data_IF_546901976415
#
_entry.id   IF_546901976415
#
_cell.length_a   1.000
_cell.length_b   1.000
_cell.length_c   1.000
_cell.angle_alpha   90.00
_cell.angle_beta   90.00
_cell.angle_gamma   90.00
#
_symmetry.space_group_name_H-M   'P 1'
#
loop_
_entity.id
_entity.type
_entity.pdbx_description
1 polymer ?
#
# COMPACT_ATOMS: atom_id res chain seq x y z
N UNK A 1 -4.10 -40.63 6.71
CA UNK A 1 -4.15 -40.59 8.29
C UNK A 1 -2.67 -40.77 8.52
N UNK A 2 -1.57 -39.76 9.13
CA UNK A 2 -0.27 -40.06 9.54
C UNK A 2 0.00 -40.68 11.09
N UNK A 3 0.79 -41.68 11.19
CA UNK A 3 0.97 -42.94 12.09
C UNK A 3 2.27 -41.45 12.46
N UNK A 4 1.51 -40.01 13.96
CA UNK A 4 2.15 -39.31 14.11
C UNK A 4 3.01 -39.13 15.41
N UNK A 5 2.89 -40.71 15.60
CA UNK A 5 3.47 -40.92 17.46
C UNK A 5 4.36 -42.26 16.78
N UNK A 6 4.67 -42.61 16.03
CA UNK A 6 5.95 -44.03 16.14
C UNK A 6 5.48 -44.70 16.74
N UNK A 7 6.71 -45.55 17.09
CA UNK A 7 6.83 -46.78 18.55
C UNK A 7 6.82 -46.33 19.75
N UNK A 8 5.76 -45.02 19.89
CA UNK A 8 5.28 -44.84 21.25
C UNK A 8 3.75 -45.02 21.81
N UNK A 9 3.82 -45.58 22.92
CA UNK A 9 2.24 -46.00 23.77
C UNK A 9 1.85 -44.41 23.79
N UNK A 10 0.61 -44.75 23.49
CA UNK A 10 -0.53 -43.46 22.99
C UNK A 10 -1.69 -43.44 25.25
N UNK A 11 -1.53 -41.89 25.16
CA UNK A 11 -2.09 -41.62 26.36
C UNK A 11 -3.29 -41.33 26.07
N UNK A 12 -4.74 -41.50 26.40
CA UNK A 12 -6.24 -40.64 25.91
C UNK A 12 -6.18 -39.82 27.19
N UNK A 13 -6.18 -38.91 27.06
CA UNK A 13 -7.50 -37.79 27.81
C UNK A 13 -8.52 -36.81 27.18
N UNK A 14 -9.55 -37.18 28.06
CA UNK A 14 -10.37 -35.55 27.48
C UNK A 14 -10.33 -34.75 28.43
N UNK A 15 -10.30 -33.51 27.60
CA UNK A 15 -10.40 -32.05 28.22
C UNK A 15 -11.69 -31.82 27.98
N UNK A 16 -12.42 -31.80 29.09
CA UNK A 16 -13.66 -30.55 28.67
C UNK A 16 -13.63 -29.40 28.18
N UNK A 17 -14.07 -28.82 26.94
CA UNK A 17 -14.04 -27.75 26.64
C UNK A 17 -15.22 -26.97 26.94
N UNK A 18 -15.32 -25.74 27.95
CA UNK A 18 -16.02 -24.56 28.24
C UNK A 18 -15.74 -23.86 27.33
N UNK A 19 -16.29 -23.65 25.87
CA UNK A 19 -16.67 -22.98 24.61
C UNK A 19 -18.18 -22.80 24.55
N UNK A 20 -18.35 -21.17 24.43
CA UNK A 20 -19.49 -21.07 24.02
C UNK A 20 -20.29 -21.48 23.06
N UNK A 21 -20.49 -22.48 22.22
CA UNK A 21 -20.86 -22.93 21.09
C UNK A 21 -19.98 -24.11 21.05
N UNK A 22 -20.82 -25.41 21.22
CA UNK A 22 -20.53 -26.45 20.16
C UNK A 22 -19.76 -27.54 21.44
N UNK A 23 -20.50 -28.46 22.20
CA UNK A 23 -19.72 -29.94 22.98
C UNK A 23 -19.14 -30.84 21.71
N UNK A 24 -17.84 -30.65 21.52
CA UNK A 24 -16.90 -31.90 20.74
C UNK A 24 -16.10 -31.67 22.33
N UNK A 25 -16.55 -33.04 22.27
CA UNK A 25 -15.30 -33.79 22.82
C UNK A 25 -13.86 -33.83 22.06
N UNK A 26 -12.90 -33.40 22.49
CA UNK A 26 -11.54 -33.33 21.81
C UNK A 26 -10.94 -34.21 22.57
N UNK A 27 -10.95 -35.29 21.63
CA UNK A 27 -10.02 -36.77 22.25
C UNK A 27 -8.84 -36.78 21.83
N UNK A 28 -8.05 -35.68 22.55
CA UNK A 28 -6.64 -35.71 22.63
C UNK A 28 -5.54 -36.82 22.93
N UNK A 29 -4.79 -37.05 22.10
CA UNK A 29 -3.79 -38.17 22.45
C UNK A 29 -2.23 -37.75 23.07
N UNK A 30 -1.99 -37.95 23.57
CA UNK A 30 -0.29 -38.11 24.03
C UNK A 30 0.51 -39.33 23.75
N UNK A 31 1.69 -38.91 22.72
CA UNK A 31 2.52 -39.42 22.54
C UNK A 31 3.78 -39.21 23.59
N UNK A 32 3.68 -40.89 24.50
CA UNK A 32 4.96 -40.95 25.35
C UNK A 32 6.06 -41.21 25.05
N UNK A 33 7.03 -40.81 25.18
CA UNK A 33 8.54 -40.67 24.43
C UNK A 33 9.01 -42.40 25.06
N UNK A 34 9.59 -43.01 23.89
CA UNK A 34 9.92 -44.64 23.87
C UNK A 34 10.85 -44.56 25.20
N UNK A 35 11.57 -43.71 25.72
CA UNK A 35 12.45 -43.83 27.36
C UNK A 35 11.31 -44.16 27.98
N UNK A 36 10.24 -43.97 28.63
CA UNK A 36 9.01 -44.60 29.33
C UNK A 36 8.86 -45.44 28.97
N UNK A 37 8.85 -46.50 27.38
CA UNK A 37 7.80 -47.64 26.82
C UNK A 37 8.58 -48.77 27.58
N UNK A 38 10.35 -48.99 28.31
CA UNK A 38 11.04 -49.96 28.93
C UNK A 38 10.26 -49.99 30.33
N UNK A 39 10.09 -48.94 31.21
CA UNK A 39 10.03 -48.70 32.00
C UNK A 39 8.43 -49.01 32.48
N UNK A 40 7.68 -49.34 31.64
CA UNK A 40 6.20 -49.80 31.94
C UNK A 40 6.33 -51.34 31.53
N UNK A 41 6.62 -51.97 32.46
CA UNK A 41 6.42 -53.46 32.79
C UNK A 41 6.37 -53.38 34.38
N UNK A 42 4.60 -53.16 34.41
CA UNK A 42 4.09 -52.58 36.15
C UNK A 42 4.43 -54.08 36.24
N UNK A 43 5.14 -54.54 37.25
CA UNK A 43 4.63 -55.68 38.47
C UNK A 43 4.62 -54.88 39.19
N UNK A 44 2.97 -55.39 40.55
CA UNK A 44 2.48 -54.51 41.28
C UNK A 44 3.02 -53.35 42.19
N UNK A 45 4.00 -53.18 42.00
CA UNK A 45 4.96 -52.90 43.58
C UNK A 45 5.78 -51.46 42.53
N UNK A 46 5.82 -51.42 40.98
CA UNK A 46 7.09 -50.19 40.66
C UNK A 46 5.99 -49.18 40.74
N UNK A 47 6.44 -48.34 41.31
CA UNK A 47 5.77 -46.67 41.79
C UNK A 47 6.29 -46.07 39.98
N UNK A 48 5.55 -45.25 39.42
CA UNK A 48 5.61 -44.64 38.33
C UNK A 48 6.69 -43.52 38.75
N UNK A 49 7.85 -43.26 38.01
CA UNK A 49 8.28 -41.71 38.05
C UNK A 49 8.02 -40.66 37.91
N UNK A 50 6.80 -40.50 38.11
CA UNK A 50 5.89 -39.53 38.26
C UNK A 50 6.46 -38.30 38.18
N UNK A 51 7.59 -38.24 38.79
CA UNK A 51 8.44 -37.10 39.23
C UNK A 51 9.56 -36.66 37.88
N UNK A 52 9.59 -37.63 36.63
CA UNK A 52 10.49 -37.24 35.84
C UNK A 52 9.15 -37.10 34.84
N UNK A 53 7.99 -37.84 34.48
CA UNK A 53 7.44 -37.14 34.01
C UNK A 53 6.33 -36.35 33.84
N UNK A 54 6.50 -35.24 35.42
CA UNK A 54 5.85 -34.24 35.47
C UNK A 54 6.98 -33.61 34.91
N UNK A 55 8.35 -33.61 34.92
CA UNK A 55 9.45 -32.52 34.90
C UNK A 55 9.72 -32.30 33.43
N UNK A 56 9.61 -33.66 32.54
CA UNK A 56 9.73 -33.60 31.34
C UNK A 56 8.46 -32.81 30.60
N UNK A 57 7.30 -32.94 30.75
CA UNK A 57 5.95 -31.82 30.67
C UNK A 57 5.81 -30.91 31.18
N UNK A 58 6.48 -30.60 31.96
CA UNK A 58 6.52 -28.95 32.47
C UNK A 58 7.51 -28.69 31.42
N UNK A 59 8.87 -28.79 31.10
CA UNK A 59 9.74 -28.66 30.13
C UNK A 59 9.13 -28.19 28.92
N UNK A 60 8.39 -29.27 28.16
CA UNK A 60 8.05 -29.13 27.00
C UNK A 60 6.65 -28.22 27.10
N UNK A 61 5.73 -27.88 27.90
CA UNK A 61 4.68 -26.89 28.20
C UNK A 61 5.60 -25.30 28.42
N UNK A 62 6.81 -25.23 29.06
CA UNK A 62 7.29 -23.88 28.94
C UNK A 62 7.99 -23.99 27.51
N UNK A 63 8.86 -24.59 27.00
CA UNK A 63 9.20 -24.42 25.54
C UNK A 63 7.97 -24.11 24.66
N UNK A 64 6.60 -24.64 24.81
CA UNK A 64 5.55 -24.17 23.53
C UNK A 64 5.17 -22.60 23.87
N UNK A 65 5.14 -22.23 25.12
CA UNK A 65 5.00 -21.28 25.49
C UNK A 65 5.85 -20.00 25.29
N UNK A 66 7.21 -20.45 25.34
CA UNK A 66 8.26 -19.28 24.69
C UNK A 66 8.21 -18.87 23.30
N UNK A 67 7.90 -20.31 22.42
CA UNK A 67 7.95 -20.26 21.29
C UNK A 67 6.45 -19.15 20.48
N UNK A 68 5.59 -19.47 21.47
CA UNK A 68 4.35 -18.64 21.12
C UNK A 68 4.74 -17.11 21.08
N UNK A 69 5.16 -16.82 22.44
CA UNK A 69 5.80 -15.69 23.08
C UNK A 69 6.43 -15.08 21.87
N UNK A 70 7.68 -16.08 21.02
CA UNK A 70 8.16 -15.23 19.71
C UNK A 70 7.86 -15.14 18.82
N UNK A 71 6.82 -16.19 18.42
CA UNK A 71 6.05 -15.94 16.97
C UNK A 71 5.44 -14.76 17.18
N UNK A 72 4.56 -14.52 18.31
CA UNK A 72 3.79 -13.09 18.57
C UNK A 72 5.06 -11.66 18.49
N UNK A 73 6.26 -11.82 19.25
CA UNK A 73 7.11 -10.81 19.50
C UNK A 73 7.23 -10.41 17.82
N UNK A 74 7.53 -11.57 16.72
CA UNK A 74 7.62 -11.13 15.40
C UNK A 74 6.58 -10.56 14.32
N UNK A 75 5.55 -11.27 14.61
CA UNK A 75 4.31 -10.84 14.30
C UNK A 75 4.20 -9.24 14.34
N UNK A 76 4.07 -8.64 15.95
CA UNK A 76 4.13 -7.12 16.25
C UNK A 76 5.12 -6.43 15.99
N UNK A 77 6.48 -7.03 15.58
CA UNK A 77 7.58 -6.44 14.76
C UNK A 77 7.14 -5.93 13.27
N UNK A 78 6.99 -6.81 12.58
CA UNK A 78 6.45 -7.17 10.97
C UNK A 78 4.92 -5.94 11.03
N UNK A 79 4.17 -5.91 11.78
CA UNK A 79 2.87 -4.90 12.12
C UNK A 79 3.21 -3.76 12.06
N UNK A 80 4.12 -3.45 13.27
CA UNK A 80 4.59 -2.02 13.50
C UNK A 80 5.73 -1.37 12.97
N UNK A 81 6.48 -2.54 11.94
CA UNK A 81 7.45 -2.08 10.71
C UNK A 81 6.24 -1.50 9.62
N UNK A 82 5.03 -2.59 9.38
CA UNK A 82 4.01 -1.91 7.75
C UNK A 82 3.58 -0.58 8.16
N UNK A 83 3.29 -0.14 9.98
CA UNK A 83 2.83 0.73 10.53
C UNK A 83 3.45 2.03 10.14
N UNK A 84 4.71 1.85 10.42
CA UNK A 84 6.03 3.30 9.93
C UNK A 84 6.23 3.34 8.85
N UNK A 85 6.19 2.58 8.05
CA UNK A 85 6.65 2.80 6.54
C UNK A 85 5.33 3.18 5.58
N UNK A 86 4.20 2.46 5.63
CA UNK A 86 3.67 2.67 5.25
C UNK A 86 2.97 4.43 5.06
N UNK A 87 3.12 4.94 5.48
CA UNK A 87 3.35 6.89 5.36
C UNK A 87 4.22 7.43 4.15
N UNK A 88 5.40 6.91 5.18
CA UNK A 88 6.53 7.19 4.42
C UNK A 88 6.57 7.00 2.19
N UNK A 89 6.34 5.41 2.35
CA UNK A 89 5.85 5.07 1.25
C UNK A 89 5.02 5.50 0.48
N UNK A 90 3.95 6.09 0.73
CA UNK A 90 2.56 6.59 -0.18
C UNK A 90 2.64 7.88 -0.23
N UNK A 91 3.95 9.27 0.90
CA UNK A 91 4.25 10.33 0.59
C UNK A 91 5.29 9.75 -0.87
N UNK A 92 6.17 9.13 -0.69
CA UNK A 92 7.23 9.20 -1.86
C UNK A 92 6.23 8.05 -3.27
N UNK A 93 5.18 7.69 -3.08
CA UNK A 93 4.42 7.25 -4.11
C UNK A 93 3.75 8.64 -4.51
N UNK A 94 3.03 9.29 -4.20
CA UNK A 94 2.47 10.93 -4.01
C UNK A 94 3.63 11.45 -4.54
N UNK A 95 4.67 11.77 -4.78
CA UNK A 95 6.05 12.91 -4.58
C UNK A 95 5.83 12.58 -6.12
N UNK A 96 6.21 11.02 -6.63
CA UNK A 96 6.81 10.78 -8.19
C UNK A 96 5.65 11.17 -9.00
N UNK A 97 4.54 10.78 -8.70
CA UNK A 97 3.33 11.41 -9.44
C UNK A 97 3.42 12.88 -9.61
N UNK A 98 3.84 13.94 -8.62
CA UNK A 98 3.46 15.23 -8.84
C UNK A 98 4.76 15.58 -9.39
N UNK A 99 5.95 14.88 -9.26
CA UNK A 99 6.90 15.36 -10.29
C UNK A 99 7.02 14.61 -11.85
N UNK A 100 6.52 13.99 -11.87
CA UNK A 100 5.96 13.21 -13.17
C UNK A 100 4.94 14.71 -13.78
N UNK A 101 4.07 15.06 -13.53
CA UNK A 101 2.98 16.07 -13.56
C UNK A 101 3.62 17.00 -14.06
N UNK A 102 4.73 17.47 -13.11
CA UNK A 102 5.30 18.76 -13.08
C UNK A 102 6.67 19.06 -14.71
N UNK A 103 6.92 17.44 -14.91
CA UNK A 103 7.84 17.32 -16.28
C UNK A 103 6.87 17.41 -17.04
N UNK A 104 5.45 17.02 -17.44
CA UNK A 104 4.57 17.02 -18.30
C UNK A 104 4.30 18.60 -18.55
N UNK A 105 4.16 19.00 -17.26
CA UNK A 105 3.62 20.51 -17.74
C UNK A 105 4.77 21.18 -18.30
N UNK A 106 5.85 21.36 -17.45
CA UNK A 106 7.16 21.83 -18.19
C UNK A 106 7.30 21.53 -19.86
N UNK A 107 6.66 20.53 -19.95
CA UNK A 107 7.41 19.76 -21.58
C UNK A 107 5.93 20.77 -22.36
N UNK A 108 4.59 21.05 -21.34
CA UNK A 108 3.44 21.82 -22.65
C UNK A 108 4.46 23.50 -22.78
N UNK A 109 4.53 24.06 -21.79
CA UNK A 109 5.16 25.17 -21.83
C UNK A 109 6.51 25.54 -22.96
N UNK A 110 7.32 24.57 -22.69
CA UNK A 110 8.38 24.62 -24.06
C UNK A 110 7.83 24.40 -25.32
N UNK A 111 6.76 23.79 -25.48
CA UNK A 111 5.81 23.57 -27.02
C UNK A 111 5.09 25.23 -26.99
N UNK A 112 4.47 25.50 -25.67
CA UNK A 112 3.73 26.72 -26.47
C UNK A 112 4.92 27.93 -26.29
N UNK A 113 6.18 28.15 -26.37
CA UNK A 113 7.32 29.22 -26.30
C UNK A 113 7.91 29.09 -27.87
N UNK A 114 7.80 27.87 -28.24
CA UNK A 114 7.97 27.42 -29.86
C UNK A 114 7.27 27.88 -30.57
N UNK A 115 5.50 28.21 -29.91
CA UNK A 115 4.78 28.70 -30.95
C UNK A 115 4.58 29.78 -30.85
N UNK A 116 5.15 30.53 -29.90
CA UNK A 116 4.89 31.82 -29.38
C UNK A 116 6.26 32.83 -30.16
N UNK A 117 7.00 31.69 -30.50
CA UNK A 117 8.53 32.46 -31.30
C UNK A 117 7.84 32.62 -32.93
N UNK A 118 7.59 30.85 -33.16
CA UNK A 118 7.23 31.42 -34.60
C UNK A 118 6.17 32.10 -34.66
N UNK A 119 4.80 32.58 -33.64
CA UNK A 119 3.87 33.88 -34.23
C UNK A 119 4.49 34.99 -34.09
N UNK A 120 5.52 35.19 -33.22
CA UNK A 120 6.55 36.53 -33.32
C UNK A 120 7.31 36.54 -34.60
N UNK A 121 7.79 35.68 -35.16
CA UNK A 121 8.04 35.56 -36.23
C UNK A 121 7.00 36.15 -37.67
N UNK A 122 6.29 35.47 -37.62
CA UNK A 122 5.14 35.61 -38.56
C UNK A 122 4.37 37.17 -38.64
N UNK A 123 4.72 37.57 -37.24
CA UNK A 123 3.94 39.19 -36.82
C UNK A 123 4.88 40.16 -37.47
N UNK A 124 6.43 39.96 -37.10
CA UNK A 124 7.16 40.92 -37.61
C UNK A 124 7.40 40.81 -38.92
N UNK A 125 7.09 39.56 -39.78
CA UNK A 125 6.78 39.60 -41.27
C UNK A 125 5.59 40.77 -41.87
N UNK A 126 4.66 40.82 -41.11
CA UNK A 126 3.68 41.37 -41.30
C UNK A 126 3.52 42.70 -41.32
N UNK A 127 4.55 42.86 -40.41
CA UNK A 127 4.66 44.14 -40.08
C UNK A 127 5.26 44.82 -41.15
N UNK A 128 6.35 44.17 -41.31
CA UNK A 128 7.64 44.69 -42.52
C UNK A 128 7.17 45.27 -43.79
N UNK A 129 5.95 43.80 -44.32
CA UNK A 129 5.28 43.69 -45.26
C UNK A 129 4.29 44.99 -45.04
N UNK A 130 3.95 45.37 -43.97
CA UNK A 130 2.85 46.36 -44.25
C UNK A 130 3.58 47.84 -44.25
N UNK A 131 4.92 48.12 -43.86
CA UNK A 131 5.56 48.90 -44.01
C UNK A 131 6.29 49.30 -45.53
N UNK A 132 6.79 48.11 -45.70
CA UNK A 132 7.64 48.12 -47.32
C UNK A 132 5.68 48.49 -47.96
N UNK A 133 4.62 47.98 -47.70
CA UNK A 133 3.68 48.51 -49.09
C UNK A 133 2.92 49.84 -48.62
N UNK A 134 3.29 50.72 -47.41
CA UNK A 134 2.86 52.02 -46.88
C UNK A 134 4.15 53.05 -47.97
N UNK A 135 5.52 51.95 -47.87
CA UNK A 135 6.41 53.21 -48.78
C UNK A 135 5.58 52.75 -50.56
N UNK A 136 5.16 51.46 -50.93
CA UNK A 136 5.12 51.45 -52.37
C UNK A 136 3.88 52.10 -52.69
N UNK A 137 2.73 52.55 -51.45
CA UNK A 137 1.43 53.60 -51.47
C UNK A 137 1.83 55.15 -51.89
N UNK A 138 3.60 55.12 -51.34
CA UNK A 138 3.88 56.85 -51.86
C UNK A 138 4.76 57.10 -53.24
N UNK A 139 5.21 55.62 -54.33
CA UNK A 139 5.82 55.51 -54.98
C UNK A 139 4.32 55.53 -56.13
N UNK A 140 3.08 55.03 -56.05
CA UNK A 140 2.20 54.49 -56.84
C UNK A 140 1.02 55.64 -57.27
N UNK A 141 1.40 56.98 -57.14
CA UNK A 141 0.35 57.87 -57.67
C UNK A 141 -0.41 58.18 -59.20
N UNK A 142 -0.04 56.90 -59.66
CA UNK A 142 -0.54 56.63 -61.46
C UNK A 142 -1.00 55.33 -61.87
N UNK A 143 -1.09 54.41 -60.72
CA UNK A 143 -1.82 52.93 -61.41
C UNK A 143 -2.53 52.73 -60.66
N UNK A 144 -4.45 52.77 -60.98
CA UNK A 144 -5.91 51.93 -60.16
C UNK A 144 -5.29 50.39 -59.96
N UNK A 145 -5.21 49.75 -60.79
CA UNK A 145 -4.69 48.33 -60.92
C UNK A 145 -4.16 48.06 -60.04
N UNK A 146 -3.47 48.34 -59.96
CA UNK A 146 -2.05 47.71 -58.59
C UNK A 146 -2.45 48.27 -57.43
N UNK A 147 -2.89 49.68 -57.30
CA UNK A 147 -3.37 49.50 -55.50
C UNK A 147 -4.70 48.37 -55.49
N UNK A 148 -5.41 48.22 -56.59
CA UNK A 148 -6.43 46.99 -56.07
C UNK A 148 -6.03 45.81 -55.31
N UNK A 149 -4.70 45.28 -56.27
CA UNK A 149 -4.33 43.86 -55.91
C UNK A 149 -2.91 44.19 -54.61
N UNK A 150 -2.65 44.89 -54.48
CA UNK A 150 -2.14 45.50 -52.86
C UNK A 150 -3.26 45.44 -51.64
N UNK A 151 -4.72 45.95 -52.38
CA UNK A 151 -4.91 46.19 -51.16
C UNK A 151 -6.00 45.07 -50.86
N UNK A 152 -5.86 44.39 -51.87
CA UNK A 152 -6.24 42.56 -51.51
C UNK A 152 -5.73 41.93 -50.88
N UNK A 153 -4.24 41.85 -51.19
CA UNK A 153 -3.12 41.43 -50.48
C UNK A 153 -3.09 42.04 -49.04
N UNK A 154 -3.47 42.87 -48.65
CA UNK A 154 -3.63 43.18 -47.38
C UNK A 154 -4.62 42.53 -46.44
N UNK A 155 -5.54 42.71 -47.45
CA UNK A 155 -6.97 42.53 -46.72
C UNK A 155 -6.97 41.00 -46.18
N UNK A 156 -6.35 40.08 -47.13
CA UNK A 156 -5.95 38.43 -47.19
C UNK A 156 -4.74 38.16 -46.06
N UNK A 157 -3.94 38.89 -45.95
CA UNK A 157 -2.45 39.00 -45.06
C UNK A 157 -3.10 39.05 -43.40
N UNK A 158 -3.97 40.32 -43.23
CA UNK A 158 -4.68 40.61 -42.02
C UNK A 158 -5.66 39.86 -41.70
N UNK A 159 -6.89 39.22 -42.73
CA UNK A 159 -7.61 38.25 -42.22
C UNK A 159 -6.89 36.72 -41.93
N UNK A 160 -5.79 36.25 -42.38
CA UNK A 160 -4.84 35.32 -42.13
C UNK A 160 -3.97 35.78 -40.74
N UNK A 161 -3.75 37.02 -40.31
CA UNK A 161 -3.18 37.05 -39.29
C UNK A 161 -4.09 36.64 -37.90
N UNK A 162 -5.54 37.64 -38.16
CA UNK A 162 -6.49 37.53 -37.32
C UNK A 162 -6.88 35.68 -36.98
N UNK A 163 -7.10 35.34 -37.89
CA UNK A 163 -7.07 33.46 -37.74
C UNK A 163 -5.96 32.79 -37.13
N UNK A 164 -5.09 33.14 -37.31
CA UNK A 164 -3.71 33.00 -36.50
C UNK A 164 -3.96 33.45 -34.97
N UNK A 165 -4.10 34.04 -34.91
CA UNK A 165 -4.40 34.99 -33.37
C UNK A 165 -5.41 34.45 -32.72
N UNK A 166 -6.84 34.02 -33.04
CA UNK A 166 -7.54 33.39 -32.52
C UNK A 166 -7.27 31.75 -32.80
N UNK A 167 -6.56 30.71 -33.53
CA UNK A 167 -6.52 29.66 -33.04
C UNK A 167 -5.40 29.75 -31.73
N UNK A 168 -4.49 30.55 -31.49
CA UNK A 168 -3.28 30.56 -30.37
C UNK A 168 -4.14 30.77 -29.14
N UNK A 169 -5.27 31.71 -29.29
CA UNK A 169 -6.06 31.85 -27.86
C UNK A 169 -6.82 30.84 -27.57
N UNK A 170 -7.29 30.32 -28.40
CA UNK A 170 -8.00 28.87 -28.27
C UNK A 170 -7.05 27.97 -27.54
N UNK A 171 -6.02 27.78 -28.33
CA UNK A 171 -5.14 26.52 -27.78
C UNK A 171 -4.35 26.95 -26.34
N UNK A 172 -4.09 28.39 -26.28
CA UNK A 172 -3.59 28.91 -24.71
C UNK A 172 -4.40 28.66 -23.60
N UNK A 173 -6.18 28.60 -23.97
CA UNK A 173 -7.18 28.54 -23.34
C UNK A 173 -7.24 27.34 -22.87
N UNK A 174 -7.18 26.40 -24.01
CA UNK A 174 -7.76 25.01 -23.86
C UNK A 174 -6.21 23.94 -23.03
N UNK A 175 -4.90 24.57 -23.33
CA UNK A 175 -3.90 24.43 -22.24
C UNK A 175 -4.05 24.72 -20.95
N UNK A 176 -4.49 26.04 -20.70
CA UNK A 176 -5.07 26.47 -19.07
C UNK A 176 -5.96 25.73 -18.17
N UNK A 177 -7.13 25.31 -19.20
CA UNK A 177 -7.84 24.12 -18.23
C UNK A 177 -7.31 23.06 -18.25
N UNK A 178 -6.74 22.26 -19.39
CA UNK A 178 -5.68 20.75 -19.00
C UNK A 178 -5.10 21.47 -17.72
N UNK A 179 -4.31 22.51 -17.64
CA UNK A 179 -3.30 22.51 -16.56
C UNK A 179 -4.42 22.41 -14.92
N UNK A 180 -4.91 22.97 -14.85
CA UNK A 180 -6.21 23.42 -14.24
C UNK A 180 -6.81 21.91 -13.30
N UNK A 181 -7.29 21.68 -14.78
CA UNK A 181 -7.87 20.07 -14.32
C UNK A 181 -6.86 19.10 -13.59
N UNK A 182 -5.71 18.69 -14.37
CA UNK A 182 -4.95 18.11 -14.08
C UNK A 182 -4.33 18.71 -12.54
N UNK A 183 -4.37 19.49 -12.17
CA UNK A 183 -4.24 20.17 -10.48
C UNK A 183 -5.19 19.88 -9.60
N UNK A 184 -6.44 19.93 -10.06
CA UNK A 184 -7.51 19.56 -9.12
C UNK A 184 -7.45 18.14 -9.17
N UNK A 185 -7.01 17.16 -10.37
CA UNK A 185 -7.15 15.46 -10.02
C UNK A 185 -6.10 15.10 -9.54
N UNK A 186 -4.99 15.85 -9.54
CA UNK A 186 -3.87 15.62 -8.41
C UNK A 186 -4.02 15.75 -6.99
N UNK A 187 -4.81 16.90 -6.46
CA UNK A 187 -5.29 17.31 -5.30
C UNK A 187 -6.17 16.37 -4.72
N UNK A 188 -7.00 15.43 -5.65
CA UNK A 188 -7.98 14.80 -5.08
C UNK A 188 -7.81 13.31 -5.16
N UNK A 189 -6.46 13.05 -6.13
CA UNK A 189 -5.86 11.57 -5.96
C UNK A 189 -4.63 11.92 -4.54
N UNK A 190 -4.26 12.88 -3.95
CA UNK A 190 -3.18 13.18 -3.00
C UNK A 190 -4.44 12.81 -1.63
N UNK A 191 -5.27 13.61 -2.06
CA UNK A 191 -6.36 13.62 -0.64
C UNK A 191 -7.24 12.07 -0.63
N UNK A 192 -7.26 11.27 -1.69
CA UNK A 192 -7.92 10.29 -1.24
C UNK A 192 -6.52 8.65 -0.69
N UNK A 193 -5.30 9.11 -1.44
CA UNK A 193 -4.31 7.86 -0.71
C UNK A 193 -4.29 8.40 0.37
N UNK A 194 -4.39 9.62 1.23
CA UNK A 194 -3.66 10.03 2.25
C UNK A 194 -5.24 9.34 3.39
N UNK A 195 -6.19 9.10 2.81
CA UNK A 195 -7.49 9.12 3.59
C UNK A 195 -7.75 7.32 3.67
N UNK A 196 -6.86 6.63 2.71
CA UNK A 196 -7.05 5.20 2.46
C UNK A 196 -5.70 4.54 3.35
N UNK A 197 -4.75 5.68 3.58
CA UNK A 197 -3.58 5.66 4.51
C UNK A 197 -4.15 5.63 5.50
N UNK A 198 -4.83 6.32 5.94
CA UNK A 198 -5.14 6.40 7.56
C UNK A 198 -6.22 5.26 8.16
N UNK A 199 -6.90 4.83 6.88
CA UNK A 199 -8.19 3.99 7.18
C UNK A 199 -7.18 2.49 7.59
N UNK A 200 -6.33 2.21 6.55
CA UNK A 200 -5.23 1.14 6.77
C UNK A 200 -4.73 1.50 7.77
N UNK A 201 -3.82 2.46 8.57
CA UNK A 201 -3.16 3.29 9.74
C UNK A 201 -4.13 2.46 10.89
N UNK A 202 -5.32 2.89 10.92
CA UNK A 202 -6.21 2.19 11.94
C UNK A 202 -6.83 0.83 12.04
N UNK A 203 -6.88 0.10 10.71
CA UNK A 203 -6.71 -1.39 10.50
C UNK A 203 -5.80 -1.87 11.60
N UNK A 204 -4.61 -1.31 10.73
CA UNK A 204 -3.17 -2.34 11.41
C UNK A 204 -3.07 -2.04 12.92
N UNK A 205 -3.69 -0.85 13.49
CA UNK A 205 -3.71 -0.78 15.03
C UNK A 205 -4.76 -1.62 15.81
N UNK A 206 -6.26 -1.71 15.17
CA UNK A 206 -6.98 -2.75 15.58
C UNK A 206 -6.47 -4.28 15.36
N UNK A 207 -5.86 -4.46 14.57
CA UNK A 207 -4.97 -5.57 14.39
C UNK A 207 -3.84 -6.57 15.22
N UNK A 208 -2.62 -5.31 15.66
CA UNK A 208 -2.18 -5.27 16.69
C UNK A 208 -2.41 -5.34 18.02
N UNK A 209 -3.48 -4.80 18.37
CA UNK A 209 -4.54 -4.75 19.71
C UNK A 209 -5.60 -6.07 19.46
N UNK A 210 -5.69 -6.97 18.60
CA UNK A 210 -6.23 -8.07 18.66
C UNK A 210 -5.08 -9.40 18.38
N UNK A 211 -4.13 -9.17 17.87
CA UNK A 211 -3.25 -10.01 17.43
C UNK A 211 -2.72 -10.02 19.38
N UNK A 212 -2.24 -9.09 20.28
CA UNK A 212 -2.03 -9.10 21.36
C UNK A 212 -3.24 -9.77 22.52
N UNK A 213 -4.52 -9.25 21.84
CA UNK A 213 -5.13 -9.70 22.79
C UNK A 213 -5.53 -11.32 22.90
N UNK A 214 -5.43 -12.35 21.32
CA UNK A 214 -5.69 -12.97 21.66
C UNK A 214 -4.48 -13.79 21.50
N UNK A 215 -3.14 -13.58 22.05
CA UNK A 215 -2.54 -14.09 22.45
C UNK A 215 -1.77 -14.24 23.67
N UNK A 216 -2.51 -13.59 24.49
CA UNK A 216 -2.99 -12.82 25.73
C UNK A 216 -4.01 -14.52 26.68
N UNK A 217 -4.83 -14.69 25.32
CA UNK A 217 -6.00 -15.39 26.05
C UNK A 217 -5.20 -16.99 25.83
N UNK A 218 -4.45 -17.14 24.84
CA UNK A 218 -3.94 -18.53 24.41
C UNK A 218 -2.84 -18.87 25.44
N UNK A 219 -1.97 -18.12 26.30
CA UNK A 219 -1.23 -17.94 27.08
C UNK A 219 -1.76 -18.16 28.34
N UNK A 220 -2.88 -18.05 28.90
CA UNK A 220 -3.62 -17.89 29.85
C UNK A 220 -4.26 -18.96 29.92
N UNK A 221 -4.77 -19.56 28.89
CA UNK A 221 -5.57 -21.06 28.68
C UNK A 221 -4.38 -21.88 28.84
N UNK A 222 -3.24 -21.96 28.10
CA UNK A 222 -2.11 -23.03 28.46
C UNK A 222 -1.38 -23.05 29.97
N UNK A 223 -1.28 -21.88 30.73
CA UNK A 223 -1.39 -21.95 32.15
C UNK A 223 -2.64 -22.34 32.87
N UNK A 224 -3.74 -22.18 32.26
CA UNK A 224 -4.72 -23.06 33.49
C UNK A 224 -4.67 -24.54 32.97
N UNK A 225 -4.43 -24.79 31.48
CA UNK A 225 -4.68 -26.52 31.63
C UNK A 225 -3.12 -27.20 31.96
N UNK A 226 -2.43 -26.40 32.26
CA UNK A 226 -0.71 -26.89 32.88
C UNK A 226 -1.11 -26.73 34.61
N UNK A 227 -2.34 -25.89 35.35
CA UNK A 227 -2.32 -25.98 36.62
C UNK A 227 -3.43 -27.32 36.88
N UNK A 228 -4.39 -27.76 36.40
CA UNK A 228 -4.86 -28.41 36.14
C UNK A 228 -4.27 -29.91 36.07
N UNK A 229 -3.54 -30.20 34.62
CA UNK A 229 -2.57 -31.72 34.61
C UNK A 229 -1.94 -31.28 36.33
N UNK A 230 -1.43 -30.62 36.47
CA UNK A 230 -0.54 -30.33 37.56
C UNK A 230 -1.37 -30.89 39.12
N UNK A 231 -2.31 -30.13 39.27
CA UNK A 231 -3.26 -30.84 40.22
C UNK A 231 -3.38 -32.55 40.52
N UNK A 232 -3.91 -33.02 38.83
CA UNK A 232 -4.00 -33.86 38.91
C UNK A 232 -3.12 -35.01 39.15
N UNK A 233 -1.81 -34.41 38.91
CA UNK A 233 -0.65 -35.15 38.94
C UNK A 233 -0.29 -35.73 40.58
N UNK A 234 -0.82 -34.12 41.60
CA UNK A 234 -0.88 -34.41 42.60
C UNK A 234 -1.73 -35.00 43.86
N UNK A 235 -2.41 -35.78 42.62
CA UNK A 235 -3.31 -36.94 43.09
C UNK A 235 -3.39 -38.08 43.07
N UNK A 236 -2.00 -38.59 41.97
CA UNK A 236 -1.31 -39.44 42.26
C UNK A 236 0.22 -39.88 42.91
N UNK A 237 0.25 -39.14 43.76
CA UNK A 237 1.59 -39.16 44.55
C UNK A 237 1.02 -38.54 46.03
#
# INVERSE_FOLDING_TARGET
>A
MSDECGYSRKAHYMIANNSPGGTEEDNRTLCIPRNYSQEINFSANDSLPINDFQREFILEAEKQIQNLELISRKEKELLLKIQNNLPQEAKYAVHRVKTSMQYMHAKYAKQLDVKLNELTSILTRVEHLHEEMQDFKQWEQTDEERLAKIDLFLRTSIQEKEMIEANIEETVRDLNVKRQNDERLFSEFAKSINQQVQVSLKGLSECIHNAEMRRKARVDAKVAELKLVLQDLKKFG
#
